data_IF_838018493948
#
_entry.id   IF_838018493948
#
_cell.length_a   1.000
_cell.length_b   1.000
_cell.length_c   1.000
_cell.angle_alpha   90.00
_cell.angle_beta   90.00
_cell.angle_gamma   90.00
#
_symmetry.space_group_name_H-M   'P 1'
#
loop_
_entity.id
_entity.type
_entity.pdbx_description
1 polymer ?
#
# COMPACT_ATOMS: atom_id res chain seq x y z
N UNK A 1 19.20 1.12 21.74
CA UNK A 1 19.00 1.01 20.38
C UNK A 1 18.80 2.76 19.49
N UNK A 2 19.53 2.55 18.94
CA UNK A 2 19.58 3.58 18.11
C UNK A 2 18.30 3.74 16.73
N UNK A 3 17.93 5.18 17.02
CA UNK A 3 16.94 5.57 16.08
C UNK A 3 16.72 6.99 14.76
N UNK A 4 16.89 7.13 14.02
CA UNK A 4 16.77 8.17 12.70
C UNK A 4 15.58 8.84 13.01
N UNK A 5 15.48 10.25 12.92
CA UNK A 5 14.44 10.81 13.10
C UNK A 5 14.37 11.65 11.78
N UNK A 6 13.02 11.67 11.18
CA UNK A 6 12.82 12.44 10.29
C UNK A 6 11.21 13.07 10.37
N UNK A 7 11.17 14.35 10.02
CA UNK A 7 9.73 15.09 10.46
C UNK A 7 9.29 14.67 11.62
N UNK A 8 10.20 14.50 12.62
CA UNK A 8 9.63 14.05 14.39
C UNK A 8 9.25 12.40 14.04
N UNK A 9 9.41 11.81 13.14
CA UNK A 9 9.02 10.50 13.23
C UNK A 9 10.19 9.43 13.23
N UNK A 10 10.13 8.29 13.50
CA UNK A 10 11.00 7.68 13.11
C UNK A 10 11.26 7.11 11.39
N UNK A 11 12.08 7.20 10.82
CA UNK A 11 12.17 6.93 9.90
C UNK A 11 13.17 5.63 9.49
N UNK A 12 13.63 5.09 10.68
CA UNK A 12 14.61 3.67 10.41
C UNK A 12 15.19 3.83 12.39
N UNK A 13 15.36 2.72 12.21
CA UNK A 13 15.73 1.88 13.70
C UNK A 13 16.78 0.85 13.50
N UNK A 14 17.82 0.89 14.15
CA UNK A 14 18.87 -0.04 14.71
C UNK A 14 18.66 -1.51 15.90
N UNK A 15 18.36 -2.51 16.56
CA UNK A 15 18.77 -2.49 17.64
C UNK A 15 20.01 -3.13 18.19
N UNK A 16 20.84 -3.09 17.50
CA UNK A 16 22.37 -3.68 17.58
C UNK A 16 23.08 -2.56 16.70
N UNK A 17 24.40 -1.71 17.30
CA UNK A 17 25.01 -1.23 16.31
C UNK A 17 24.37 0.20 16.53
N UNK A 18 24.98 0.88 15.61
CA UNK A 18 24.94 2.81 15.62
C UNK A 18 24.52 3.24 14.23
N UNK A 19 23.43 4.41 14.27
CA UNK A 19 23.16 4.51 12.83
C UNK A 19 23.90 6.35 12.82
N UNK A 20 24.17 6.60 11.40
CA UNK A 20 25.28 8.10 11.83
C UNK A 20 24.08 8.71 11.52
N UNK A 21 24.08 9.89 12.46
CA UNK A 21 23.06 11.03 12.78
C UNK A 21 21.86 10.49 13.18
N UNK A 22 21.97 9.23 13.92
CA UNK A 22 21.11 8.58 14.76
C UNK A 22 21.08 9.33 16.54
N UNK A 23 19.58 8.62 16.70
CA UNK A 23 19.76 8.91 18.64
C UNK A 23 20.08 7.83 18.93
N UNK A 24 20.91 7.87 20.25
CA UNK A 24 20.25 6.66 21.02
C UNK A 24 19.59 6.78 22.22
N UNK A 25 18.45 5.78 22.33
CA UNK A 25 17.43 6.04 23.17
C UNK A 25 17.17 4.47 23.82
N UNK A 26 16.20 4.46 24.97
CA UNK A 26 15.60 3.04 25.52
C UNK A 26 15.04 2.47 24.55
N UNK A 27 14.98 0.79 24.96
CA UNK A 27 13.82 0.12 23.88
C UNK A 27 12.24 0.54 24.13
N UNK A 28 11.53 1.13 23.48
CA UNK A 28 10.43 1.36 23.94
C UNK A 28 9.60 0.09 24.83
N UNK A 29 8.61 0.39 25.85
CA UNK A 29 7.69 -0.64 26.72
C UNK A 29 7.24 -1.98 25.92
N UNK A 30 6.59 -1.27 24.97
CA UNK A 30 6.12 -2.26 23.92
C UNK A 30 6.81 -2.26 22.23
N UNK A 31 7.83 -3.34 22.66
CA UNK A 31 8.52 -3.02 21.29
C UNK A 31 8.29 -4.05 20.44
N UNK A 32 7.02 -4.64 20.63
CA UNK A 32 6.18 -5.87 19.35
C UNK A 32 5.80 -4.78 18.64
N UNK A 33 4.73 -3.48 19.01
CA UNK A 33 3.98 -2.60 18.35
C UNK A 33 5.33 -1.69 17.83
N UNK A 34 6.37 -1.30 18.41
CA UNK A 34 6.91 -0.69 17.72
C UNK A 34 8.18 -1.27 16.05
N UNK A 35 8.34 -2.68 16.76
CA UNK A 35 8.62 -3.54 15.54
C UNK A 35 7.61 -3.69 14.06
N UNK A 36 6.56 -3.41 14.64
CA UNK A 36 5.54 -3.69 13.10
C UNK A 36 4.84 -1.93 12.93
N UNK A 37 5.17 -1.28 13.34
CA UNK A 37 5.23 -0.15 12.86
C UNK A 37 5.71 1.17 13.24
N UNK A 38 7.36 0.94 13.20
CA UNK A 38 8.36 2.10 13.89
C UNK A 38 8.30 3.45 13.07
N UNK A 39 7.69 3.80 11.88
CA UNK A 39 7.50 5.02 11.67
C UNK A 39 5.82 5.61 12.19
N UNK A 40 5.30 4.60 12.86
CA UNK A 40 4.21 5.56 13.31
C UNK A 40 4.26 6.14 14.50
N UNK A 41 5.54 5.85 15.17
CA UNK A 41 5.97 6.64 16.59
C UNK A 41 6.41 7.81 16.03
N UNK A 42 6.57 9.00 17.04
CA UNK A 42 6.49 9.89 16.96
C UNK A 42 7.49 10.23 18.11
N UNK A 43 8.60 11.05 17.83
CA UNK A 43 9.62 11.43 18.92
C UNK A 43 9.65 12.36 19.57
N UNK A 44 9.18 12.72 20.83
CA UNK A 44 8.65 14.22 21.56
C UNK A 44 9.64 13.63 22.93
N UNK A 45 10.49 15.22 23.67
CA UNK A 45 10.99 14.83 24.18
C UNK A 45 11.97 14.08 24.76
N UNK A 46 12.51 13.24 23.92
CA UNK A 46 13.37 11.71 24.26
C UNK A 46 12.68 10.86 24.40
N UNK A 47 11.10 10.88 24.34
CA UNK A 47 9.96 9.53 24.54
C UNK A 47 9.61 9.90 23.09
N UNK A 48 9.22 7.84 22.88
CA UNK A 48 8.36 7.37 22.17
C UNK A 48 7.33 7.61 22.17
N UNK A 49 6.28 8.46 21.35
CA UNK A 49 4.55 7.98 20.92
C UNK A 49 4.28 7.56 19.85
N UNK A 50 3.33 6.79 20.36
CA UNK A 50 2.62 5.91 19.21
C UNK A 50 1.28 7.23 18.66
N UNK A 51 1.48 6.86 17.00
CA UNK A 51 0.79 7.30 16.62
C UNK A 51 -0.47 6.70 15.85
N UNK A 52 -1.25 6.54 16.42
CA UNK A 52 -2.40 5.53 15.44
C UNK A 52 -2.53 5.96 14.33
N UNK A 53 -2.95 7.36 14.04
CA UNK A 53 -3.64 7.92 12.84
C UNK A 53 -2.68 7.50 11.83
N UNK A 54 -1.48 8.00 12.37
CA UNK A 54 -0.33 7.72 11.32
C UNK A 54 -0.53 6.43 11.22
N UNK A 55 -0.35 5.20 12.02
CA UNK A 55 -0.08 3.94 11.09
C UNK A 55 -1.77 3.58 10.48
N UNK A 56 -2.65 3.83 10.42
CA UNK A 56 -3.57 3.69 9.78
C UNK A 56 -3.88 4.80 8.19
N UNK A 57 -2.90 5.65 8.50
CA UNK A 57 -2.99 6.76 6.92
C UNK A 57 -2.11 5.57 5.68
N UNK A 58 -0.62 5.03 7.00
CA UNK A 58 0.22 3.93 6.29
C UNK A 58 -0.09 2.85 6.14
N UNK A 59 -1.31 1.73 6.32
CA UNK A 59 -1.71 1.04 6.27
C UNK A 59 -2.65 1.18 4.98
N UNK A 60 -3.01 2.17 4.96
CA UNK A 60 -4.25 3.02 3.88
C UNK A 60 -3.73 3.11 2.40
N UNK A 61 -2.39 3.60 2.62
CA UNK A 61 -1.04 3.83 1.42
C UNK A 61 -1.12 2.86 0.56
N UNK A 62 -0.35 2.09 1.62
CA UNK A 62 0.27 0.49 1.22
C UNK A 62 -1.10 -0.46 0.89
N UNK A 63 -2.18 -0.50 1.08
CA UNK A 63 -3.45 -0.92 0.41
C UNK A 63 -3.84 -0.84 -1.22
N UNK A 64 -3.99 0.98 -1.24
CA UNK A 64 -4.18 1.74 -2.25
C UNK A 64 -2.98 1.06 -3.03
N UNK A 65 -1.94 1.42 -2.85
CA UNK A 65 -0.65 0.92 -3.47
C UNK A 65 -0.39 -0.29 -4.35
N UNK A 66 -0.76 -1.40 -3.66
CA UNK A 66 -1.25 -2.98 -3.53
C UNK A 66 -2.62 -2.89 -5.07
N UNK A 67 -3.46 -2.30 -4.76
CA UNK A 67 -4.53 -2.41 -5.83
C UNK A 67 -4.38 -1.72 -7.01
N UNK A 68 -3.07 -0.73 -7.16
CA UNK A 68 -3.33 0.14 -8.13
C UNK A 68 -1.92 -1.55 -9.24
N UNK A 69 -0.86 -1.78 -8.05
CA UNK A 69 -0.13 -2.70 -8.51
C UNK A 69 -1.20 -3.71 -9.33
N UNK A 70 -2.12 -4.70 -8.71
CA UNK A 70 -3.05 -5.34 -9.24
C UNK A 70 -3.63 -5.02 -10.37
N UNK A 71 -4.04 -3.81 -10.48
CA UNK A 71 -5.13 -3.18 -11.37
C UNK A 71 -3.96 -3.35 -12.90
N UNK A 72 -2.53 -3.04 -12.74
CA UNK A 72 -1.86 -2.56 -13.57
C UNK A 72 -1.47 -4.29 -14.19
N UNK A 73 -1.27 -5.26 -13.15
CA UNK A 73 -0.91 -6.41 -13.62
C UNK A 73 -1.81 -7.10 -14.46
N UNK A 74 -3.08 -7.03 -13.51
CA UNK A 74 -4.35 -7.86 -13.79
C UNK A 74 -5.83 -7.31 -15.26
N UNK A 75 -5.88 -6.19 -15.25
CA UNK A 75 -6.51 -5.26 -15.71
C UNK A 75 -6.30 -4.51 -17.07
N UNK A 76 -5.06 -3.77 -17.24
CA UNK A 76 -4.74 -3.14 -18.06
C UNK A 76 -4.00 -4.25 -19.19
N UNK A 77 -3.03 -5.41 -19.15
CA UNK A 77 -2.77 -6.48 -20.24
C UNK A 77 -3.92 -6.69 -20.87
N UNK A 78 -4.87 -6.70 -20.51
CA UNK A 78 -6.48 -7.55 -21.34
C UNK A 78 -6.99 -6.11 -21.74
N UNK A 79 -7.04 -5.38 -21.03
CA UNK A 79 -7.66 -4.09 -21.95
C UNK A 79 -6.95 -3.29 -22.91
N UNK A 80 -5.27 -3.64 -22.76
CA UNK A 80 -4.55 -3.68 -24.37
C UNK A 80 -4.11 -4.25 -25.20
N UNK A 81 -5.46 -5.57 -25.39
CA UNK A 81 -5.37 -6.71 -25.91
C UNK A 81 -4.63 -6.59 -27.69
N UNK A 82 -5.34 -5.44 -28.09
CA UNK A 82 -5.61 -4.60 -29.18
C UNK A 82 -7.29 -5.01 -30.18
N UNK A 83 -7.06 -4.74 -31.31
CA UNK A 83 -8.21 -4.44 -31.98
C UNK A 83 -8.56 -6.17 -32.90
N UNK A 84 -7.26 -6.70 -33.16
CA UNK A 84 -7.70 -8.21 -33.41
C UNK A 84 -8.49 -8.73 -32.23
N UNK A 85 -8.34 -9.07 -30.79
CA UNK A 85 -8.79 -9.21 -29.73
C UNK A 85 -10.37 -8.89 -29.87
N UNK A 86 -10.26 -7.75 -29.72
CA UNK A 86 -11.33 -6.63 -29.20
C UNK A 86 -13.00 -7.10 -30.53
N UNK A 87 -12.17 -6.88 -31.57
CA UNK A 87 -13.11 -7.26 -33.14
C UNK A 87 -13.57 -9.15 -32.51
N UNK A 88 -13.16 -9.46 -31.97
CA UNK A 88 -13.82 -11.54 -31.56
C UNK A 88 -14.54 -11.18 -30.52
N UNK A 89 -15.09 -9.78 -29.87
CA UNK A 89 -16.49 -9.98 -28.86
C UNK A 89 -17.51 -9.85 -28.61
N UNK A 90 -18.53 -10.29 -28.65
CA UNK A 90 -19.65 -10.18 -28.61
C UNK A 90 -19.95 -8.98 -27.75
N UNK A 91 -21.31 -8.40 -28.21
CA UNK A 91 -21.84 -7.40 -27.79
C UNK A 91 -22.14 -7.06 -26.43
N UNK A 92 -22.12 -8.17 -25.61
CA UNK A 92 -22.71 -8.79 -24.32
C UNK A 92 -20.86 -8.75 -23.35
N UNK A 93 -19.95 -9.44 -24.36
CA UNK A 93 -19.26 -9.52 -23.92
C UNK A 93 -18.30 -7.54 -23.42
N UNK A 94 -18.39 -6.58 -24.70
CA UNK A 94 -18.20 -5.70 -25.06
C UNK A 94 -18.62 -4.94 -23.25
N UNK A 95 -19.82 -4.97 -23.12
CA UNK A 95 -20.44 -4.35 -21.94
C UNK A 95 -19.86 -4.73 -21.06
N UNK A 96 -19.89 -6.18 -20.37
CA UNK A 96 -19.09 -6.52 -18.76
C UNK A 96 -17.43 -6.21 -19.32
N UNK A 97 -17.08 -6.49 -20.65
CA UNK A 97 -15.18 -5.75 -20.29
C UNK A 97 -15.35 -4.28 -19.75
N UNK A 98 -16.47 -3.79 -20.04
CA UNK A 98 -16.41 -2.19 -19.72
C UNK A 98 -16.60 -2.00 -18.70
N UNK A 99 -17.78 -2.69 -17.92
CA UNK A 99 -17.78 -2.45 -16.57
C UNK A 99 -16.86 -2.96 -15.66
N UNK A 100 -16.27 -4.01 -15.95
CA UNK A 100 -15.14 -4.37 -15.16
C UNK A 100 -14.03 -3.59 -15.31
N UNK A 101 -13.99 -3.00 -16.65
CA UNK A 101 -12.54 -2.03 -16.82
C UNK A 101 -12.82 -0.65 -15.31
N UNK A 102 -14.12 -0.34 -15.59
CA UNK A 102 -14.75 0.92 -15.04
C UNK A 102 -14.50 0.78 -13.28
N UNK A 103 -15.18 -1.05 -12.90
CA UNK A 103 -14.68 -1.46 -11.50
C UNK A 103 -12.92 -1.58 -11.09
N UNK A 104 -12.12 -1.31 -12.31
CA UNK A 104 -10.88 -1.62 -11.60
C UNK A 104 -10.69 -0.38 -11.64
N UNK A 105 -10.92 1.05 -12.49
CA UNK A 105 -10.84 2.41 -12.28
C UNK A 105 -11.02 2.99 -11.09
N UNK A 106 -12.01 1.96 -10.18
CA UNK A 106 -12.93 2.52 -9.01
C UNK A 106 -12.44 2.08 -8.06
N UNK A 107 -11.40 0.76 -8.36
CA UNK A 107 -10.94 0.06 -6.97
C UNK A 107 -10.12 0.97 -5.86
N UNK A 108 -9.38 2.04 -5.66
CA UNK A 108 -8.98 2.62 -4.77
C UNK A 108 -9.83 3.24 -4.37
N UNK A 109 -11.41 3.58 -4.69
CA UNK A 109 -12.24 4.26 -4.12
C UNK A 109 -13.62 3.19 -2.82
N UNK A 110 -13.59 2.15 -3.79
CA UNK A 110 -14.10 0.83 -3.36
C UNK A 110 -13.65 -0.02 -2.56
N UNK A 111 -12.85 -0.30 -2.87
CA UNK A 111 -11.49 -1.25 -1.98
C UNK A 111 -11.65 -2.81 -2.13
N UNK A 112 -12.82 -2.94 -3.45
CA UNK A 112 -13.07 -4.43 -3.65
C UNK A 112 -12.49 -4.36 -5.12
N UNK A 113 -11.81 -5.66 -5.16
CA UNK A 113 -11.30 -6.59 -6.30
C UNK A 113 -12.57 -6.88 -7.05
N UNK A 114 -12.48 -6.62 -8.25
CA UNK A 114 -13.34 -6.95 -9.13
C UNK A 114 -13.21 -8.08 -9.86
N UNK A 115 -14.22 -9.45 -9.82
CA UNK A 115 -14.28 -10.55 -10.06
C UNK A 115 -14.17 -10.59 -11.39
N UNK A 116 -13.07 -11.54 -11.84
CA UNK A 116 -13.02 -11.04 -13.72
C UNK A 116 -13.84 -12.04 -14.32
N UNK A 117 -14.36 -11.89 -15.54
CA UNK A 117 -15.52 -12.85 -16.36
C UNK A 117 -14.51 -13.91 -16.56
N UNK A 118 -15.72 -14.92 -16.94
CA UNK A 118 -15.13 -16.31 -16.98
C UNK A 118 -13.69 -16.86 -18.31
N UNK A 119 -14.85 -15.81 -19.43
CA UNK A 119 -14.20 -15.80 -21.13
C UNK A 119 -13.73 -14.75 -20.86
N UNK A 120 -12.64 -14.19 -20.21
CA UNK A 120 -11.32 -13.52 -20.31
C UNK A 120 -10.10 -14.16 -19.61
N UNK A 121 -9.48 -14.65 -20.29
CA UNK A 121 -8.46 -15.56 -20.34
C UNK A 121 -6.92 -15.03 -20.44
#
# INVERSE_FOLDING_TARGET
>A
MDIFIEDGYVASYALEGHIVGGITIDEPDDLELFLSCPTAFRYVDGILEFDPERKALYENTTMLDELRFMREHICFPIINRGALWYDQLTAQQEIELSQWYQDWLDVTITKEIPATPEWIK
#
